data_IF_730426837619
#
_entry.id   IF_730426837619
#
_cell.length_a   1.000
_cell.length_b   1.000
_cell.length_c   1.000
_cell.angle_alpha   90.00
_cell.angle_beta   90.00
_cell.angle_gamma   90.00
#
_symmetry.space_group_name_H-M   'P 1'
#
loop_
_entity.id
_entity.type
_entity.pdbx_description
1 polymer ?
#
# COMPACT_ATOMS: atom_id res chain seq x y z
N UNK A 1 -33.73 10.88 2.45
CA UNK A 1 -32.60 11.53 2.39
C UNK A 1 -33.24 10.45 2.70
N UNK A 2 -32.63 10.60 2.37
CA UNK A 2 -31.62 10.55 2.85
C UNK A 2 -31.19 9.32 2.48
N UNK A 3 -31.16 9.36 2.54
CA UNK A 3 -30.41 8.83 2.34
C UNK A 3 -29.51 8.16 2.22
N UNK A 4 -29.94 8.22 2.24
CA UNK A 4 -29.30 8.52 2.34
C UNK A 4 -27.87 8.61 2.55
N UNK A 5 -28.51 8.72 2.38
CA UNK A 5 -27.84 9.19 2.88
C UNK A 5 -26.77 8.55 3.37
N UNK A 6 -27.17 8.66 3.76
CA UNK A 6 -26.37 8.31 4.18
C UNK A 6 -25.62 8.23 4.64
N UNK A 7 -25.83 8.24 4.15
CA UNK A 7 -24.57 8.03 4.99
C UNK A 7 -24.19 7.89 5.43
N UNK A 8 -24.30 7.99 5.66
CA UNK A 8 -23.57 7.71 6.10
C UNK A 8 -22.80 7.20 6.57
N UNK A 9 -22.57 7.46 6.06
CA UNK A 9 -22.00 7.58 6.89
C UNK A 9 -21.29 6.96 7.34
N UNK A 10 -21.40 7.13 7.80
CA UNK A 10 -20.41 7.22 8.19
C UNK A 10 -19.74 7.11 8.56
N UNK A 11 -19.92 7.48 7.88
CA UNK A 11 -19.04 7.18 8.80
C UNK A 11 -18.33 6.90 9.46
N UNK A 12 -18.39 7.31 9.01
CA UNK A 12 -17.90 7.51 9.95
C UNK A 12 -17.50 7.43 10.41
N UNK A 13 -17.11 7.23 10.86
CA UNK A 13 -16.86 7.31 11.23
C UNK A 13 -16.17 6.94 11.80
N UNK A 14 -16.43 7.16 12.26
CA UNK A 14 -15.39 6.99 12.20
C UNK A 14 -14.74 7.09 12.95
N UNK A 15 -14.57 7.45 12.71
CA UNK A 15 -14.01 7.59 13.11
C UNK A 15 -13.17 7.15 13.49
N UNK A 16 -13.07 7.70 14.12
CA UNK A 16 -12.19 7.90 13.74
C UNK A 16 -11.14 7.93 14.18
N UNK A 17 -11.08 7.95 14.50
CA UNK A 17 -10.19 8.19 14.62
C UNK A 17 -9.00 8.87 14.74
N UNK A 18 -8.67 9.00 14.26
CA UNK A 18 -7.96 9.43 14.20
C UNK A 18 -7.08 10.01 14.92
N UNK A 19 -6.27 10.15 14.75
CA UNK A 19 -5.70 10.78 15.51
C UNK A 19 -4.98 11.19 15.27
N UNK A 20 -4.88 10.90 15.27
CA UNK A 20 -3.51 10.68 15.01
C UNK A 20 -2.93 11.76 14.09
N UNK A 21 -3.00 11.84 13.39
CA UNK A 21 -1.73 12.44 12.17
C UNK A 21 -3.05 13.32 11.92
N UNK A 22 -2.09 14.80 10.93
CA UNK A 22 -3.75 15.97 11.36
C UNK A 22 -4.58 15.47 10.00
N UNK A 23 -5.73 16.24 10.24
CA UNK A 23 -6.83 15.83 9.43
C UNK A 23 -6.25 16.10 7.89
N UNK A 24 -6.01 17.32 7.73
CA UNK A 24 -5.30 17.69 6.55
C UNK A 24 -4.60 17.08 5.37
N UNK A 25 -3.64 15.63 6.19
CA UNK A 25 -2.99 15.11 5.57
C UNK A 25 -3.74 13.97 5.04
N UNK A 26 -3.84 13.92 3.34
CA UNK A 26 -3.45 12.63 2.88
C UNK A 26 -3.48 11.52 3.43
N UNK A 27 -4.19 10.10 2.93
CA UNK A 27 -3.51 9.00 3.61
C UNK A 27 -2.23 8.45 2.87
N UNK A 28 -1.62 7.34 3.56
CA UNK A 28 -0.67 7.18 2.74
C UNK A 28 -0.84 6.19 1.71
N UNK A 29 -1.38 6.50 0.67
CA UNK A 29 -1.90 5.81 -0.57
C UNK A 29 -0.91 5.78 -2.15
N UNK A 30 -1.05 5.20 -2.85
CA UNK A 30 -0.32 5.45 -4.40
C UNK A 30 -0.98 6.07 -5.11
N UNK A 31 -0.38 6.90 -5.89
CA UNK A 31 -0.56 7.55 -6.82
C UNK A 31 -0.58 7.11 -7.96
N UNK A 32 -1.38 6.78 -9.09
CA UNK A 32 -0.85 6.00 -10.12
C UNK A 32 -0.73 7.05 -11.43
N UNK A 33 0.31 6.88 -12.17
CA UNK A 33 0.76 5.86 -12.60
C UNK A 33 2.56 5.67 -11.97
N UNK A 34 2.13 6.73 -11.47
CA UNK A 34 3.99 7.01 -10.83
C UNK A 34 3.81 6.25 -9.69
N UNK A 35 3.15 5.77 -9.06
CA UNK A 35 3.43 5.15 -7.23
C UNK A 35 4.22 5.50 -6.72
N UNK A 36 4.30 7.07 -6.32
CA UNK A 36 4.36 7.86 -5.59
C UNK A 36 3.26 7.88 -4.34
N UNK A 37 3.87 8.39 -3.00
CA UNK A 37 2.82 8.17 -2.10
C UNK A 37 1.94 9.57 -2.30
N UNK A 38 0.92 9.85 -2.13
CA UNK A 38 -0.13 10.95 -2.09
C UNK A 38 0.55 11.71 -0.70
N UNK A 39 0.95 10.99 0.53
CA UNK A 39 1.17 11.90 1.15
C UNK A 39 2.28 12.65 1.45
N UNK A 40 3.17 11.68 1.09
CA UNK A 40 4.76 11.96 1.44
C UNK A 40 5.59 12.12 0.10
N UNK A 41 5.07 11.94 -0.94
CA UNK A 41 5.67 12.11 -1.88
C UNK A 41 7.14 10.77 -2.37
N UNK A 42 7.35 10.10 -1.35
CA UNK A 42 8.17 8.76 -1.21
C UNK A 42 7.54 7.79 -2.27
N UNK A 43 8.40 6.70 -2.68
CA UNK A 43 7.73 5.45 -4.02
C UNK A 43 7.21 4.67 -2.77
N UNK A 44 5.98 4.73 -3.33
CA UNK A 44 4.69 3.69 -2.39
C UNK A 44 5.52 2.16 -2.46
N UNK A 45 5.32 1.37 -1.50
CA UNK A 45 4.94 2.18 -0.25
C UNK A 45 5.69 2.43 0.53
N UNK A 46 5.72 3.80 1.31
CA UNK A 46 6.25 4.21 2.10
C UNK A 46 6.54 3.55 3.49
N UNK A 47 7.35 3.91 3.82
CA UNK A 47 7.77 3.49 5.79
C UNK A 47 6.29 3.33 6.54
N UNK A 48 5.70 4.47 6.26
CA UNK A 48 4.38 4.70 6.90
C UNK A 48 3.48 3.40 6.48
N UNK A 49 3.41 3.41 5.28
CA UNK A 49 1.89 2.82 4.60
C UNK A 49 2.72 1.23 4.74
N UNK A 50 3.83 1.26 4.95
CA UNK A 50 4.13 -0.48 5.26
C UNK A 50 3.47 -0.74 6.61
N UNK A 51 4.38 0.42 7.37
CA UNK A 51 3.87 0.00 9.13
C UNK A 51 2.31 -0.35 9.26
N UNK A 52 1.26 0.59 8.42
CA UNK A 52 -0.21 0.48 8.35
C UNK A 52 -0.42 -0.79 7.59
N UNK A 53 -0.12 -1.19 6.74
CA UNK A 53 -0.65 -2.33 6.43
C UNK A 53 -0.26 -3.44 6.87
N UNK A 54 1.34 -3.54 7.38
CA UNK A 54 1.51 -4.41 8.38
C UNK A 54 0.18 -4.56 9.82
N UNK A 55 -0.24 -3.79 10.10
CA UNK A 55 -1.34 -3.44 11.53
C UNK A 55 -2.48 -4.16 10.66
N UNK A 56 -2.95 -3.88 10.11
CA UNK A 56 -3.90 -4.19 9.69
C UNK A 56 -4.39 -5.20 8.93
N UNK A 57 -2.98 -5.88 8.35
CA UNK A 57 -3.22 -7.32 8.23
C UNK A 57 -2.64 -8.66 9.22
N UNK A 58 -2.29 -7.83 10.29
CA UNK A 58 -1.48 -8.58 11.21
C UNK A 58 -2.08 -9.98 11.49
N UNK A 59 -3.27 -10.13 11.26
CA UNK A 59 -3.57 -11.77 11.16
C UNK A 59 -4.35 -12.60 9.99
N UNK A 60 -3.60 -11.44 9.07
CA UNK A 60 -4.30 -12.18 7.26
C UNK A 60 -3.04 -12.09 6.50
N UNK A 61 -1.88 -12.79 6.93
CA UNK A 61 -0.70 -12.35 6.53
C UNK A 61 -0.95 -12.95 4.82
N UNK A 62 -1.72 -13.82 4.36
CA UNK A 62 -1.59 -14.33 3.70
C UNK A 62 -2.38 -13.37 1.93
N UNK A 63 -3.08 -13.15 2.74
CA UNK A 63 -3.77 -11.94 2.29
C UNK A 63 -2.97 -10.66 1.84
N UNK A 64 -1.86 -10.14 2.42
CA UNK A 64 -1.39 -9.36 2.60
C UNK A 64 -0.25 -9.13 1.04
N UNK A 65 0.37 -10.26 1.21
CA UNK A 65 1.34 -11.20 0.60
C UNK A 65 0.76 -10.91 -0.88
N UNK A 66 -0.87 -11.44 -0.84
CA UNK A 66 -1.90 -11.18 -2.40
C UNK A 66 -2.02 -10.07 -2.60
N UNK A 67 -2.32 -8.97 -1.79
CA UNK A 67 -2.56 -7.80 -2.28
C UNK A 67 -1.56 -7.23 -2.77
N UNK A 68 -0.06 -7.36 -1.94
CA UNK A 68 1.06 -6.67 -2.35
C UNK A 68 1.10 -7.30 -3.81
N UNK A 69 1.39 -8.20 -3.91
CA UNK A 69 1.76 -9.05 -5.34
C UNK A 69 0.87 -8.66 -6.54
N UNK A 70 -0.47 -8.46 -6.18
CA UNK A 70 -1.45 -7.36 -7.40
C UNK A 70 -0.82 -6.39 -7.32
N UNK A 71 -0.59 -5.63 -6.60
CA UNK A 71 -0.38 -4.19 -6.60
C UNK A 71 1.44 -4.04 -7.34
N UNK A 72 2.08 -5.13 -7.10
CA UNK A 72 3.53 -5.34 -7.79
C UNK A 72 3.28 -5.21 -9.09
N UNK A 73 2.22 -6.20 -9.32
CA UNK A 73 1.78 -6.53 -11.11
C UNK A 73 1.43 -4.91 -11.57
N UNK A 74 0.60 -4.60 -10.92
CA UNK A 74 -0.11 -3.16 -11.70
C UNK A 74 1.13 -1.95 -11.55
N UNK A 75 1.92 -1.90 -10.70
CA UNK A 75 3.24 -1.01 -10.83
C UNK A 75 3.92 -1.17 -12.28
N UNK A 76 4.55 -2.59 -12.01
CA UNK A 76 5.26 -3.02 -13.50
C UNK A 76 4.51 -2.73 -14.81
N UNK A 77 3.00 -2.34 -14.71
CA UNK A 77 2.63 -2.57 -16.20
C UNK A 77 2.84 -1.04 -15.91
N UNK A 78 2.45 -0.09 -15.22
CA UNK A 78 2.00 1.29 -15.47
C UNK A 78 3.79 1.68 -15.35
N UNK A 79 4.68 1.73 -14.62
CA UNK A 79 5.97 2.18 -14.80
C UNK A 79 6.54 1.48 -16.01
N UNK A 80 6.53 0.45 -16.47
CA UNK A 80 6.64 -0.11 -18.09
C UNK A 80 5.95 0.90 -18.78
N UNK A 81 4.82 1.32 -18.77
CA UNK A 81 4.14 1.82 -20.12
C UNK A 81 4.34 3.42 -19.97
N UNK A 82 4.52 3.99 -18.93
CA UNK A 82 5.17 5.42 -18.44
C UNK A 82 6.44 5.50 -19.11
N UNK A 83 7.47 4.44 -19.06
CA UNK A 83 9.02 4.59 -19.79
C UNK A 83 9.40 3.70 -20.18
N UNK A 84 9.33 3.05 -21.08
CA UNK A 84 9.43 1.74 -21.41
C UNK A 84 11.57 1.41 -21.54
N UNK A 85 11.68 2.44 -21.22
CA UNK A 85 13.59 2.48 -21.45
C UNK A 85 13.66 2.65 -20.08
N UNK A 86 13.19 2.93 -19.51
CA UNK A 86 13.81 3.46 -17.58
C UNK A 86 13.23 2.80 -16.83
N UNK A 87 12.05 1.94 -17.18
CA UNK A 87 11.26 1.18 -16.33
C UNK A 87 12.16 0.16 -15.48
N UNK A 88 11.67 -0.02 -14.00
CA UNK A 88 12.72 -0.41 -12.62
C UNK A 88 12.67 -1.94 -13.15
N UNK A 89 13.74 -2.30 -12.61
CA UNK A 89 13.49 -4.05 -13.05
C UNK A 89 12.70 -4.72 -12.26
N UNK A 90 12.26 -6.13 -13.03
CA UNK A 90 10.99 -6.28 -12.13
C UNK A 90 11.38 -7.21 -10.42
N UNK A 91 12.92 -7.19 -10.67
CA UNK A 91 13.25 -7.75 -8.99
C UNK A 91 13.14 -6.71 -7.88
N UNK A 92 13.65 -5.24 -8.69
CA UNK A 92 13.18 -3.66 -7.78
C UNK A 92 12.15 -3.89 -7.27
N UNK A 93 10.83 -4.43 -8.36
CA UNK A 93 9.86 -3.71 -7.94
C UNK A 93 9.54 -4.65 -7.12
N UNK A 94 9.91 -6.29 -7.45
CA UNK A 94 9.27 -6.89 -5.87
C UNK A 94 9.84 -6.61 -4.98
N UNK A 95 11.07 -6.48 -4.62
CA UNK A 95 11.95 -6.04 -3.63
C UNK A 95 10.86 -5.14 -2.74
N UNK A 96 10.58 -3.93 -3.82
CA UNK A 96 9.73 -3.05 -3.06
C UNK A 96 8.44 -3.03 -2.26
N UNK A 97 7.55 -3.27 -3.30
CA UNK A 97 6.45 -3.98 -3.13
C UNK A 97 5.89 -5.17 -2.14
N UNK A 98 6.82 -6.27 -2.31
CA UNK A 98 6.10 -7.54 -1.88
C UNK A 98 7.49 -7.92 -0.87
N UNK A 99 8.55 -7.93 -1.07
CA UNK A 99 9.83 -8.95 -0.10
C UNK A 99 9.33 -8.37 1.39
N UNK A 100 8.91 -7.40 1.82
CA UNK A 100 9.23 -6.72 2.95
C UNK A 100 8.17 -6.93 3.98
N UNK A 101 7.23 -7.39 3.22
CA UNK A 101 5.94 -7.90 4.26
C UNK A 101 5.83 -9.61 4.56
N UNK A 102 4.98 -10.02 5.03
CA UNK A 102 5.04 -11.24 5.31
C UNK A 102 5.89 -12.75 4.43
N UNK A 103 6.13 -12.66 3.33
CA UNK A 103 6.72 -13.28 2.10
C UNK A 103 7.98 -13.35 2.32
N UNK A 104 8.74 -11.94 2.92
CA UNK A 104 10.46 -11.89 3.09
C UNK A 104 10.12 -12.60 4.70
N UNK A 105 9.75 -12.15 5.47
CA UNK A 105 9.62 -12.74 7.27
C UNK A 105 9.49 -14.54 6.77
N UNK A 106 8.59 -14.87 6.54
CA UNK A 106 8.22 -16.82 6.07
C UNK A 106 10.07 -17.20 5.41
N UNK A 107 10.49 -16.60 4.61
CA UNK A 107 11.99 -16.83 3.92
C UNK A 107 12.78 -16.53 4.84
N UNK A 108 12.74 -15.57 5.58
CA UNK A 108 13.96 -15.78 6.71
C UNK A 108 13.63 -16.52 7.75
N UNK A 109 12.81 -17.31 8.15
CA UNK A 109 12.65 -18.30 8.97
C UNK A 109 13.03 -19.50 8.36
N UNK A 110 13.15 -20.06 7.38
CA UNK A 110 13.82 -21.03 6.91
C UNK A 110 15.02 -21.25 7.38
N UNK A 111 15.43 -22.83 7.53
CA UNK A 111 16.02 -22.86 8.70
C UNK A 111 17.69 -22.74 7.87
N UNK A 112 18.28 -22.32 8.64
CA UNK A 112 19.48 -21.65 7.87
C UNK A 112 20.55 -23.21 7.89
#
# INVERSE_FOLDING_TARGET
MNPHHLPQPRLGPHPQHPHHHTRNQPPHTPLRPTWTCRACGHPWPCAEARLLLTTQYNTRQSSLSIYLAGLCYEAMHDLYHLNPHDAPHPRELFERFVAWGPFRRSTRKLPD
#
